data_IF_720369694650
#
_entry.id   IF_720369694650
#
_cell.length_a   1.000
_cell.length_b   1.000
_cell.length_c   1.000
_cell.angle_alpha   90.00
_cell.angle_beta   90.00
_cell.angle_gamma   90.00
#
_symmetry.space_group_name_H-M   'P 1'
#
loop_
_entity.id
_entity.type
_entity.pdbx_description
1 polymer ?
#
# COMPACT_ATOMS: atom_id res chain seq x y z
N UNK A 1 0.81 5.15 21.02
CA UNK A 1 -0.16 5.72 22.31
C UNK A 1 0.51 6.58 23.27
N UNK A 2 -0.44 7.79 23.48
CA UNK A 2 0.04 9.39 24.63
C UNK A 2 -0.78 9.05 25.69
N UNK A 3 -1.91 8.67 25.51
CA UNK A 3 -2.85 8.67 26.90
C UNK A 3 -4.31 7.72 27.09
N UNK A 4 -4.59 6.68 27.93
CA UNK A 4 -5.78 5.84 28.52
C UNK A 4 -6.62 6.53 29.22
N UNK A 5 -7.66 7.11 29.28
CA UNK A 5 -8.96 7.63 29.78
C UNK A 5 -10.33 7.03 29.37
N UNK A 6 -10.81 6.77 30.38
CA UNK A 6 -12.43 6.28 30.34
C UNK A 6 -12.74 5.34 29.07
N UNK A 7 -11.60 4.38 29.26
CA UNK A 7 -12.02 3.39 27.84
C UNK A 7 -11.66 4.27 26.60
N UNK A 8 -11.29 5.45 26.39
CA UNK A 8 -10.41 6.39 25.55
C UNK A 8 -8.98 6.00 25.03
N UNK A 9 -8.39 5.96 23.85
CA UNK A 9 -6.67 5.79 24.08
C UNK A 9 -6.46 7.17 23.12
N UNK A 10 -5.86 7.93 23.01
CA UNK A 10 -4.98 8.82 22.03
C UNK A 10 -3.97 8.27 21.70
N UNK A 11 -3.72 7.91 20.43
CA UNK A 11 -2.78 7.48 19.78
C UNK A 11 -2.31 8.58 18.80
N UNK A 12 -0.93 9.23 18.47
CA UNK A 12 -0.27 9.60 17.06
C UNK A 12 -0.14 9.04 16.20
N UNK A 13 -0.57 10.12 15.26
CA UNK A 13 -0.81 9.27 14.05
C UNK A 13 -0.13 10.36 12.96
N UNK A 14 0.16 9.31 11.42
CA UNK A 14 0.41 10.50 10.39
C UNK A 14 -0.99 10.57 9.83
N UNK A 15 -0.75 12.19 9.11
CA UNK A 15 -1.91 12.82 8.27
C UNK A 15 -2.65 11.49 7.23
N UNK A 16 -1.50 11.14 6.73
CA UNK A 16 -2.03 10.10 5.56
C UNK A 16 -3.19 8.85 6.76
N UNK A 17 -2.79 8.96 7.38
CA UNK A 17 -3.95 7.77 8.74
C UNK A 17 -5.00 8.14 8.93
N UNK A 18 -4.50 9.70 8.97
CA UNK A 18 -6.29 10.70 9.65
C UNK A 18 -6.82 10.45 8.33
N UNK A 19 -6.63 10.63 7.15
CA UNK A 19 -7.40 10.46 5.75
C UNK A 19 -7.86 9.68 5.53
N UNK A 20 -7.33 8.00 5.55
CA UNK A 20 -7.53 6.99 5.47
C UNK A 20 -8.58 6.50 6.43
N UNK A 21 -8.63 6.69 8.06
CA UNK A 21 -9.38 6.72 8.76
C UNK A 21 -11.03 7.37 8.62
N UNK A 22 -10.90 8.43 8.36
CA UNK A 22 -12.29 9.52 7.63
C UNK A 22 -12.81 8.52 6.88
N UNK A 23 -12.36 8.15 6.18
CA UNK A 23 -13.06 7.39 4.99
C UNK A 23 -13.34 6.40 5.72
N UNK A 24 -12.81 5.22 6.24
CA UNK A 24 -13.19 4.10 6.63
C UNK A 24 -14.19 4.36 7.95
N UNK A 25 -14.21 5.39 8.88
CA UNK A 25 -15.13 5.42 10.01
C UNK A 25 -14.56 4.60 10.87
N UNK A 26 -13.92 3.48 11.01
CA UNK A 26 -13.04 2.85 11.65
C UNK A 26 -11.37 3.16 11.70
N UNK A 27 -10.69 2.35 13.11
CA UNK A 27 -9.03 2.69 13.26
C UNK A 27 -8.77 1.33 13.59
N UNK A 28 -8.17 0.75 12.30
CA UNK A 28 -7.30 -0.90 12.24
C UNK A 28 -6.25 -1.06 13.03
N UNK A 29 -5.70 -1.64 14.50
CA UNK A 29 -4.46 -1.57 14.79
C UNK A 29 -3.81 -3.14 14.74
N UNK A 30 -2.99 -3.13 14.03
CA UNK A 30 -2.39 -4.38 13.26
C UNK A 30 -1.87 -5.10 14.78
N UNK A 31 -1.66 -6.50 15.25
CA UNK A 31 -1.11 -6.93 15.97
C UNK A 31 0.37 -6.72 15.72
N UNK A 32 1.28 -6.78 16.83
CA UNK A 32 2.98 -6.36 17.13
C UNK A 32 3.65 -7.16 18.28
N UNK A 33 4.43 -6.60 18.87
CA UNK A 33 4.91 -6.87 19.97
C UNK A 33 3.95 -6.19 21.51
N UNK A 34 3.42 -5.42 21.19
CA UNK A 34 2.34 -4.94 22.28
C UNK A 34 1.05 -5.47 22.43
N UNK A 35 0.61 -5.92 20.96
CA UNK A 35 -0.61 -6.46 20.95
C UNK A 35 -0.71 -7.70 19.93
N UNK A 36 -1.40 -8.70 20.83
CA UNK A 36 -1.12 -10.50 20.47
C UNK A 36 -2.01 -10.62 19.10
N UNK A 37 -2.86 -9.99 19.05
CA UNK A 37 -3.77 -9.84 18.15
C UNK A 37 -4.27 -8.47 17.84
N UNK A 38 -5.02 -8.55 16.23
CA UNK A 38 -5.79 -7.24 15.45
C UNK A 38 -6.67 -6.42 16.26
N UNK A 39 -6.76 -5.78 16.28
CA UNK A 39 -8.21 -4.53 17.10
C UNK A 39 -8.88 -4.08 15.87
N UNK A 40 -9.89 -3.73 16.10
CA UNK A 40 -11.01 -3.19 15.39
C UNK A 40 -11.23 -1.72 16.73
N UNK A 41 -11.18 -0.61 16.57
CA UNK A 41 -11.71 0.48 17.23
C UNK A 41 -12.76 1.81 16.50
N UNK A 42 -13.35 2.42 17.39
CA UNK A 42 -14.12 3.01 16.49
C UNK A 42 -13.61 4.66 16.99
N UNK A 43 -13.46 5.57 15.93
CA UNK A 43 -13.05 6.75 16.02
C UNK A 43 -14.34 8.05 16.65
N UNK A 44 -13.63 8.47 17.99
CA UNK A 44 -13.94 9.35 18.64
C UNK A 44 -14.32 10.89 17.87
N UNK A 45 -12.86 11.27 17.32
CA UNK A 45 -12.91 12.27 17.09
C UNK A 45 -10.79 12.12 16.17
N UNK A 46 -10.57 13.16 15.85
CA UNK A 46 -9.08 13.84 15.46
C UNK A 46 -8.99 15.24 15.99
N UNK A 47 -7.67 15.55 16.39
CA UNK A 47 -7.09 16.61 16.59
C UNK A 47 -5.83 16.66 15.34
N UNK A 48 -6.19 16.95 14.35
CA UNK A 48 -5.34 18.02 13.52
C UNK A 48 -3.82 18.31 13.57
N UNK A 49 -4.09 19.32 14.72
CA UNK A 49 -3.19 20.53 14.92
C UNK A 49 -1.66 18.92 15.67
N UNK A 50 -2.02 18.15 16.52
CA UNK A 50 -1.80 17.47 17.33
C UNK A 50 -1.21 16.24 16.25
N UNK A 51 -1.94 16.53 15.37
CA UNK A 51 -1.84 14.98 14.76
C UNK A 51 -2.08 13.50 15.67
N UNK A 52 -3.23 13.78 16.08
CA UNK A 52 -3.71 12.46 17.01
C UNK A 52 -5.08 12.09 16.82
N UNK A 53 -5.59 11.10 17.57
CA UNK A 53 -6.67 10.14 16.89
C UNK A 53 -6.87 9.83 18.55
N UNK A 54 -8.61 9.45 18.65
CA UNK A 54 -9.03 9.17 20.10
C UNK A 54 -10.30 8.36 19.41
N UNK A 55 -9.59 6.84 20.05
CA UNK A 55 -10.10 5.52 19.71
C UNK A 55 -10.64 5.38 21.05
N UNK A 56 -11.65 4.39 20.72
CA UNK A 56 -12.93 3.61 21.88
C UNK A 56 -13.54 2.59 21.09
N UNK A 57 -14.19 1.47 22.15
CA UNK A 57 -14.79 0.09 21.70
C UNK A 57 -13.55 -1.02 20.79
N UNK A 58 -12.95 -1.02 21.64
CA UNK A 58 -11.69 -1.84 21.58
C UNK A 58 -12.36 -2.87 20.79
N UNK A 59 -12.33 -4.01 19.65
CA UNK A 59 -12.76 -5.55 19.63
C UNK A 59 -11.71 -6.20 18.74
N UNK A 60 -11.54 -7.15 19.42
CA UNK A 60 -10.77 -8.00 18.47
C UNK A 60 -10.83 -9.19 17.67
N UNK A 61 -9.78 -8.46 16.51
CA UNK A 61 -10.61 -9.14 15.16
C UNK A 61 -9.38 -10.51 14.40
N UNK A 62 -9.61 -11.10 14.47
CA UNK A 62 -9.15 -12.86 14.50
C UNK A 62 -8.68 -12.91 12.96
N UNK A 63 -9.33 -12.02 11.79
CA UNK A 63 -8.51 -12.07 10.26
C UNK A 63 -8.66 -10.32 9.83
N UNK A 64 -7.97 -9.65 10.26
CA UNK A 64 -7.49 -8.95 9.13
C UNK A 64 -6.63 -9.65 7.82
N UNK A 65 -7.25 -9.26 6.62
CA UNK A 65 -6.71 -9.25 5.46
C UNK A 65 -4.86 -8.38 5.52
N UNK A 66 -5.34 -7.51 6.32
CA UNK A 66 -3.51 -6.71 6.11
C UNK A 66 -2.85 -7.80 6.78
N UNK A 67 -2.79 -8.89 7.85
CA UNK A 67 -1.71 -9.62 8.44
C UNK A 67 -1.31 -11.11 7.72
N UNK A 68 -2.62 -11.06 6.25
CA UNK A 68 -2.05 -12.35 5.43
C UNK A 68 -1.14 -11.68 4.26
N UNK A 69 -0.57 -10.48 4.25
CA UNK A 69 0.34 -10.53 3.79
C UNK A 69 1.91 -11.28 3.74
N UNK A 70 2.00 -11.78 3.13
CA UNK A 70 3.54 -12.61 3.34
C UNK A 70 4.75 -11.18 2.80
N UNK A 71 4.38 -10.27 2.03
CA UNK A 71 5.17 -9.16 1.56
C UNK A 71 5.01 -7.62 2.30
N UNK A 72 6.05 -7.18 2.95
CA UNK A 72 5.46 -5.92 3.17
C UNK A 72 4.96 -4.82 2.12
N UNK A 73 4.22 -3.81 1.61
CA UNK A 73 4.01 -3.02 0.78
C UNK A 73 4.78 -1.32 1.04
N UNK A 74 5.80 -0.99 0.63
CA UNK A 74 5.98 0.19 0.16
C UNK A 74 6.04 1.21 -0.71
N UNK A 75 5.39 2.30 -0.49
CA UNK A 75 4.89 3.40 -1.51
C UNK A 75 5.96 3.85 -2.48
N UNK A 76 5.81 3.88 -3.83
CA UNK A 76 7.00 4.67 -4.62
C UNK A 76 6.69 6.18 -4.14
N UNK A 77 7.67 6.92 -4.99
CA UNK A 77 7.68 7.97 -5.44
C UNK A 77 6.58 8.62 -5.70
N UNK A 78 5.60 9.87 -5.94
CA UNK A 78 4.37 10.02 -6.12
C UNK A 78 3.84 9.99 -7.49
N UNK A 79 5.31 10.12 -8.56
CA UNK A 79 4.41 10.05 -9.86
C UNK A 79 5.41 8.90 -10.77
N UNK A 80 5.67 7.60 -10.04
CA UNK A 80 5.99 6.91 -11.07
C UNK A 80 4.63 5.92 -11.46
N UNK A 81 4.98 6.58 -13.15
CA UNK A 81 4.08 6.32 -13.91
C UNK A 81 4.29 4.75 -14.36
N UNK A 82 3.18 4.11 -14.40
CA UNK A 82 3.05 2.61 -14.79
C UNK A 82 1.99 2.61 -16.34
N UNK A 83 2.49 1.57 -17.37
CA UNK A 83 1.58 1.24 -18.66
C UNK A 83 0.96 -0.49 -17.80
N UNK A 84 -0.08 -0.33 -17.59
CA UNK A 84 -0.83 -1.49 -17.66
C UNK A 84 -1.77 -2.08 -19.12
N UNK A 85 -0.92 -3.29 -19.82
CA UNK A 85 -1.46 -3.83 -20.76
C UNK A 85 -2.61 -5.18 -20.77
N UNK A 86 -3.35 -5.41 -21.23
CA UNK A 86 -4.32 -6.79 -21.12
C UNK A 86 -4.77 -7.15 -22.55
N UNK A 87 -4.58 -7.94 -23.27
CA UNK A 87 -5.34 -8.48 -24.31
C UNK A 87 -5.69 -7.11 -25.10
N UNK A 88 -4.87 -6.68 -25.51
CA UNK A 88 -4.58 -5.18 -26.57
C UNK A 88 -5.12 -4.09 -26.24
N UNK A 89 -5.75 -4.04 -24.86
CA UNK A 89 -6.01 -2.99 -24.51
C UNK A 89 -5.04 -2.06 -23.29
N UNK A 90 -4.39 -0.94 -22.92
CA UNK A 90 -4.04 -0.99 -22.23
C UNK A 90 -4.61 0.73 -21.59
N UNK A 91 -3.42 0.74 -20.33
CA UNK A 91 -4.02 2.16 -19.27
C UNK A 91 -2.94 2.63 -18.84
N UNK A 92 -2.81 4.42 -18.80
CA UNK A 92 -1.70 4.61 -17.94
C UNK A 92 -1.57 5.07 -16.96
N UNK A 93 -1.29 5.00 -15.79
CA UNK A 93 -1.49 5.53 -14.26
C UNK A 93 -0.20 5.54 -13.18
N UNK A 94 -0.32 5.63 -11.79
CA UNK A 94 0.63 5.83 -11.20
C UNK A 94 0.85 4.41 -10.35
N UNK A 95 1.82 4.20 -10.05
CA UNK A 95 2.03 2.76 -8.96
C UNK A 95 1.91 3.80 -7.49
N UNK A 96 0.66 3.09 -6.74
CA UNK A 96 0.20 3.10 -5.69
C UNK A 96 0.66 2.65 -4.78
N UNK A 97 1.12 1.44 -4.45
CA UNK A 97 1.99 0.84 -3.88
C UNK A 97 2.70 -0.37 -4.44
N UNK A 98 3.83 -0.99 -3.55
CA UNK A 98 4.60 -2.07 -4.49
C UNK A 98 5.19 -2.79 -3.07
N UNK A 99 5.66 -4.54 -3.65
CA UNK A 99 5.88 -5.12 -2.63
C UNK A 99 6.70 -6.45 -3.55
N UNK A 100 7.28 -7.15 -2.66
CA UNK A 100 7.81 -8.49 -3.91
C UNK A 100 6.55 -9.24 -4.51
N UNK A 101 5.20 -9.26 -3.37
CA UNK A 101 4.31 -10.36 -4.14
C UNK A 101 3.70 -9.79 -4.92
N UNK A 102 3.89 -8.08 -5.68
CA UNK A 102 2.88 -7.81 -6.43
C UNK A 102 3.17 -6.04 -6.26
N UNK A 103 1.79 -5.73 -6.78
CA UNK A 103 1.81 -3.90 -6.86
C UNK A 103 0.55 -3.43 -7.06
N UNK A 104 0.39 -2.32 -6.72
CA UNK A 104 -1.29 -0.97 -6.67
C UNK A 104 -0.77 -0.19 -7.56
N UNK A 105 -1.88 -0.18 -8.82
CA UNK A 105 -2.02 1.22 -9.97
C UNK A 105 -3.36 1.89 -10.05
N UNK A 106 -3.11 3.14 -9.70
CA UNK A 106 -4.32 4.16 -9.79
C UNK A 106 -4.45 4.89 -11.16
N UNK A 107 -5.57 4.60 -11.99
CA UNK A 107 -5.70 4.73 -13.31
C UNK A 107 -7.04 5.76 -13.17
N UNK A 108 -6.86 6.78 -13.80
CA UNK A 108 -8.09 7.91 -14.35
C UNK A 108 -8.92 6.86 -15.57
N UNK A 109 -8.39 5.78 -16.25
CA UNK A 109 -9.01 5.10 -17.00
C UNK A 109 -9.27 4.14 -17.06
N UNK A 110 -10.57 3.29 -17.04
CA UNK A 110 -11.01 2.31 -17.14
C UNK A 110 -10.50 1.33 -18.19
N UNK A 111 -9.80 0.17 -18.06
CA UNK A 111 -9.22 -0.54 -19.25
C UNK A 111 -9.81 -1.85 -19.81
N UNK A 112 -11.08 -1.97 -19.21
CA UNK A 112 -11.89 -3.01 -19.05
C UNK A 112 -11.13 -4.81 -19.09
N UNK A 113 -10.26 -4.37 -18.31
CA UNK A 113 -9.13 -5.49 -18.05
C UNK A 113 -10.30 -6.49 -16.81
N UNK A 114 -9.77 -7.74 -17.14
CA UNK A 114 -10.51 -9.24 -16.34
C UNK A 114 -9.78 -9.34 -15.00
N UNK A 115 -10.41 -9.86 -14.38
CA UNK A 115 -9.78 -10.19 -12.82
C UNK A 115 -9.26 -11.56 -13.32
N UNK A 116 -8.22 -11.77 -12.92
CA UNK A 116 -7.42 -13.08 -13.00
C UNK A 116 -7.21 -13.56 -13.84
N UNK A 117 -6.42 -12.43 -15.18
CA UNK A 117 -5.92 -12.97 -16.24
C UNK A 117 -4.49 -12.26 -15.83
N UNK A 118 -3.64 -12.30 -16.82
CA UNK A 118 -2.35 -11.83 -17.04
C UNK A 118 -2.46 -10.26 -17.24
N UNK A 119 -1.48 -9.62 -16.77
CA UNK A 119 -1.30 -8.12 -17.12
C UNK A 119 -0.18 -8.15 -17.31
N UNK A 120 0.63 -6.80 -18.40
CA UNK A 120 2.11 -6.52 -18.12
C UNK A 120 1.93 -5.37 -17.77
N UNK A 121 3.05 -4.95 -17.03
CA UNK A 121 3.48 -4.13 -16.10
C UNK A 121 5.03 -3.51 -16.75
N UNK A 122 4.98 -2.37 -16.71
CA UNK A 122 5.88 -1.31 -17.31
C UNK A 122 5.88 0.34 -16.76
N UNK A 123 7.31 0.49 -16.02
CA UNK A 123 7.46 1.57 -15.54
C UNK A 123 9.00 1.35 -14.85
N UNK A 124 9.71 2.38 -14.51
CA UNK A 124 10.52 2.99 -13.96
C UNK A 124 10.56 3.07 -12.76
N UNK A 125 11.58 2.43 -11.92
CA UNK A 125 11.86 2.92 -10.30
C UNK A 125 12.69 3.35 -10.01
N UNK A 126 13.08 4.35 -9.07
CA UNK A 126 14.46 4.88 -8.74
C UNK A 126 14.83 4.24 -7.22
N UNK A 127 15.38 3.96 -7.37
CA UNK A 127 16.04 2.55 -6.12
C UNK A 127 17.06 3.43 -5.67
N UNK A 128 16.94 4.13 -4.36
CA UNK A 128 17.98 5.25 -3.64
C UNK A 128 18.92 3.76 -3.23
N UNK A 129 20.06 5.23 -2.66
CA UNK A 129 21.27 4.90 -2.47
C UNK A 129 21.65 5.62 -1.30
N UNK A 130 21.75 5.01 -0.28
CA UNK A 130 21.42 6.31 0.70
C UNK A 130 23.17 5.94 1.44
N UNK A 131 24.00 5.21 0.80
CA UNK A 131 25.50 5.56 1.16
C UNK A 131 26.43 6.26 0.03
N UNK A 132 25.79 6.81 -0.92
CA UNK A 132 25.88 8.00 -2.40
C UNK A 132 25.22 8.90 -2.23
N UNK A 133 23.80 8.79 -1.68
CA UNK A 133 23.08 10.23 -1.80
C UNK A 133 22.20 10.08 -3.21
N UNK A 134 22.63 8.84 -4.28
CA UNK A 134 22.23 8.72 -5.92
C UNK A 134 21.13 7.84 -5.61
N UNK A 135 20.29 8.00 -7.14
CA UNK A 135 19.26 7.09 -7.17
C UNK A 135 20.02 6.35 -8.37
N UNK A 136 19.31 4.78 -8.54
CA UNK A 136 19.56 3.72 -9.69
C UNK A 136 18.43 3.71 -10.51
N UNK A 137 18.10 4.31 -11.43
CA UNK A 137 17.33 4.23 -12.10
C UNK A 137 16.97 2.77 -12.80
N UNK A 138 15.77 1.93 -13.11
CA UNK A 138 15.95 0.50 -13.20
C UNK A 138 14.74 0.50 -13.96
N UNK A 139 14.53 0.14 -15.13
CA UNK A 139 13.12 -0.28 -16.05
C UNK A 139 12.68 -2.09 -15.41
N UNK A 140 11.66 -1.34 -15.41
CA UNK A 140 10.95 -2.66 -14.89
C UNK A 140 9.33 -3.10 -15.85
N UNK A 141 9.69 -4.33 -16.96
CA UNK A 141 8.49 -4.58 -17.74
C UNK A 141 8.71 -6.28 -16.89
N UNK A 142 7.11 -6.33 -16.33
CA UNK A 142 6.94 -7.59 -15.59
C UNK A 142 6.06 -8.37 -15.71
N UNK A 143 5.50 -9.52 -16.06
CA UNK A 143 4.62 -10.31 -16.29
C UNK A 143 3.19 -10.27 -14.94
N UNK A 144 2.38 -10.00 -14.36
CA UNK A 144 1.57 -10.08 -13.28
C UNK A 144 0.56 -10.70 -13.94
N UNK A 145 -0.48 -11.01 -12.50
CA UNK A 145 -1.70 -11.31 -12.55
C UNK A 145 -2.40 -10.40 -12.07
N UNK A 146 -3.54 -9.62 -12.60
CA UNK A 146 -4.53 -8.88 -12.34
C UNK A 146 -5.34 -9.89 -11.33
N UNK A 147 -5.37 -9.22 -9.92
CA UNK A 147 -6.22 -9.95 -8.83
C UNK A 147 -7.17 -9.44 -8.91
N UNK A 148 -7.77 -7.93 -9.09
CA UNK A 148 -9.17 -6.83 -8.87
C UNK A 148 -8.94 -6.07 -9.46
N UNK A 149 -9.67 -5.20 -10.34
CA UNK A 149 -9.82 -3.61 -10.27
C UNK A 149 -11.14 -3.15 -9.92
N UNK A 150 -10.74 -2.09 -8.89
CA UNK A 150 -11.93 -1.57 -8.42
C UNK A 150 -11.97 -0.39 -8.38
N UNK A 151 -13.10 0.43 -8.09
CA UNK A 151 -13.29 1.95 -8.29
C UNK A 151 -12.88 2.42 -6.88
N UNK A 152 -12.03 3.11 -7.27
CA UNK A 152 -11.44 3.97 -5.76
C UNK A 152 -11.41 5.48 -5.39
N UNK A 153 -11.81 6.36 -5.08
CA UNK A 153 -12.11 7.66 -4.89
C UNK A 153 -12.27 8.15 -6.44
N UNK A 154 -12.84 7.69 -7.29
CA UNK A 154 -13.05 8.21 -8.72
C UNK A 154 -11.95 7.41 -9.97
N UNK A 155 -11.76 7.23 -9.25
CA UNK A 155 -10.38 6.28 -10.45
C UNK A 155 -10.61 5.10 -10.31
N UNK A 156 -9.87 4.03 -11.20
CA UNK A 156 -9.60 3.00 -11.39
C UNK A 156 -8.21 2.74 -10.39
N UNK A 157 -8.62 1.31 -9.30
CA UNK A 157 -7.09 0.69 -9.03
C UNK A 157 -7.22 -0.48 -9.38
N UNK A 158 -5.70 -1.08 -9.51
CA UNK A 158 -5.21 -2.60 -10.30
C UNK A 158 -4.52 -2.75 -9.33
N UNK A 159 -4.87 -3.97 -8.48
CA UNK A 159 -4.16 -5.21 -7.15
C UNK A 159 -3.74 -6.05 -8.37
N UNK A 160 -2.42 -6.04 -8.80
CA UNK A 160 -1.49 -6.95 -9.18
C UNK A 160 -0.89 -7.57 -8.80
N UNK A 161 -0.87 -9.20 -8.94
CA UNK A 161 0.52 -10.09 -8.04
C UNK A 161 1.40 -10.64 -9.18
N UNK A 162 3.00 -10.52 -8.68
CA UNK A 162 3.79 -11.24 -9.54
C UNK A 162 3.72 -12.70 -9.87
N UNK A 163 3.72 -13.30 -10.83
CA UNK A 163 3.50 -14.60 -11.06
C UNK A 163 4.49 -15.35 -10.80
N UNK A 164 5.80 -15.12 -11.57
CA UNK A 164 6.95 -15.30 -11.75
C UNK A 164 7.92 -14.52 -11.29
N UNK A 165 9.19 -15.00 -10.98
CA UNK A 165 10.52 -14.16 -10.76
C UNK A 165 11.29 -14.08 -11.63
N UNK A 166 11.28 -12.87 -12.30
CA UNK A 166 11.54 -12.75 -13.67
C UNK A 166 13.38 -11.62 -13.15
N UNK A 167 14.41 -11.41 -14.11
CA UNK A 167 14.57 -10.41 -13.74
C UNK A 167 14.64 -9.16 -13.07
N UNK A 168 13.75 -8.44 -14.02
CA UNK A 168 12.79 -7.29 -12.87
C UNK A 168 12.14 -7.48 -11.53
N UNK A 169 11.80 -8.49 -11.37
CA UNK A 169 11.55 -8.86 -9.87
C UNK A 169 12.68 -8.52 -8.74
N UNK A 170 13.97 -8.23 -9.17
CA UNK A 170 15.47 -8.53 -8.51
C UNK A 170 14.71 -6.87 -8.02
N UNK A 171 14.71 -5.96 -8.76
CA UNK A 171 15.07 -4.64 -9.21
C UNK A 171 13.80 -4.32 -8.39
N UNK A 172 12.57 -4.97 -7.78
CA UNK A 172 11.94 -4.57 -6.85
C UNK A 172 11.82 -5.05 -5.63
N UNK A 173 12.76 -6.14 -5.73
CA UNK A 173 13.38 -6.69 -4.61
C UNK A 173 13.87 -5.57 -3.61
N UNK A 174 15.04 -5.30 -4.12
CA UNK A 174 16.24 -3.99 -3.98
C UNK A 174 15.59 -3.40 -3.53
N UNK A 175 14.30 -2.21 -4.42
CA UNK A 175 13.60 -1.37 -4.20
C UNK A 175 13.00 -1.51 -2.81
N UNK A 176 12.00 -2.09 -2.27
CA UNK A 176 11.05 -2.67 -1.55
C UNK A 176 12.01 -2.71 -0.23
N UNK A 177 13.32 -3.57 -0.29
CA UNK A 177 14.23 -3.69 0.97
C UNK A 177 14.37 -2.15 1.57
N UNK A 178 15.19 -1.21 0.64
CA UNK A 178 15.47 -0.31 0.93
C UNK A 178 14.76 0.38 1.40
N UNK A 179 13.27 0.58 0.98
CA UNK A 179 12.37 1.25 1.50
C UNK A 179 11.94 1.03 2.73
N UNK A 180 11.88 -0.39 2.85
CA UNK A 180 11.58 -0.80 4.40
C UNK A 180 12.18 -0.25 5.03
N UNK A 181 13.94 -0.42 5.04
CA UNK A 181 15.10 0.39 6.03
C UNK A 181 14.28 1.97 6.70
N UNK A 182 14.03 2.84 5.49
CA UNK A 182 13.82 3.67 5.55
C UNK A 182 12.54 4.07 6.66
N UNK A 183 11.62 3.35 6.98
CA UNK A 183 10.44 3.34 7.89
C UNK A 183 10.70 2.80 9.26
N UNK A 184 11.74 1.86 9.12
CA UNK A 184 12.53 1.23 11.13
C UNK A 184 13.18 2.79 11.24
#
# INVERSE_FOLDING_TARGET
MISVEDETVVCKVTLEQILAMKEEKNAYIVRDEYFAENLRADIVGFDLSNLTVTLRNFIYMHNLHANLRKYQRVYPNRYTKVSLAQNGNEVQGNLYDISEGGLGVVSADDGEFKDGEQVRAKFELDIPDYESGSCEKADIDIDLKLVTALKYKGAMRYCCQVMNKQNAHQNIVKFTDKRVKETL
#
